data_IF_776826379170
#
_entry.id   IF_776826379170
#
_cell.length_a   1.000
_cell.length_b   1.000
_cell.length_c   1.000
_cell.angle_alpha   90.00
_cell.angle_beta   90.00
_cell.angle_gamma   90.00
#
_symmetry.space_group_name_H-M   'P 1'
#
loop_
_entity.id
_entity.type
_entity.pdbx_description
1 polymer ?
#
# COMPACT_ATOMS: atom_id res chain seq x y z
N UNK A 1 10.52 -6.65 21.15
CA UNK A 1 9.02 -6.88 20.38
C UNK A 1 9.75 -7.09 18.89
N UNK A 2 9.05 -7.93 18.49
CA UNK A 2 9.06 -7.82 16.45
C UNK A 2 8.27 -6.67 16.21
N UNK A 3 8.82 -6.07 15.27
CA UNK A 3 7.92 -5.19 14.70
C UNK A 3 6.76 -5.90 13.85
N UNK A 4 7.15 -7.02 12.92
CA UNK A 4 6.20 -8.33 12.30
C UNK A 4 5.35 -8.72 13.48
N UNK A 5 5.43 -8.80 14.81
CA UNK A 5 3.89 -8.82 15.49
C UNK A 5 3.15 -7.90 15.98
N UNK A 6 3.96 -6.51 15.74
CA UNK A 6 2.88 -5.35 15.92
C UNK A 6 2.00 -5.37 14.79
N UNK A 7 2.93 -5.01 13.57
CA UNK A 7 2.12 -5.07 12.17
C UNK A 7 1.04 -6.84 12.30
N UNK A 8 1.78 -7.68 12.39
CA UNK A 8 0.48 -8.93 12.78
C UNK A 8 -0.98 -8.39 13.97
N UNK A 9 -0.40 -7.64 14.93
CA UNK A 9 -1.83 -7.23 15.72
C UNK A 9 -2.69 -6.33 15.13
N UNK A 10 -1.90 -5.42 14.37
CA UNK A 10 -2.58 -4.30 13.68
C UNK A 10 -3.23 -4.25 12.56
N UNK A 11 -2.97 -5.84 12.09
CA UNK A 11 -3.91 -6.10 10.33
C UNK A 11 -4.63 -7.11 11.02
N UNK A 12 -4.92 -7.58 12.25
CA UNK A 12 -5.51 -8.77 12.94
C UNK A 12 -5.73 -9.80 11.64
N UNK A 13 -6.10 -11.16 12.44
CA UNK A 13 -7.07 -12.33 12.09
C UNK A 13 -8.01 -12.29 10.97
N UNK A 14 -8.18 -11.18 10.57
CA UNK A 14 -9.59 -10.63 9.64
C UNK A 14 -8.99 -9.69 8.55
N UNK A 15 -8.11 -9.02 8.27
CA UNK A 15 -7.89 -8.53 6.80
C UNK A 15 -7.41 -9.40 5.73
N UNK A 16 -8.61 -9.52 4.75
CA UNK A 16 -7.93 -10.05 3.69
C UNK A 16 -8.13 -8.97 2.61
N UNK A 17 -7.45 -9.09 1.81
CA UNK A 17 -7.47 -8.62 0.53
C UNK A 17 -7.89 -9.62 -0.76
N UNK A 18 -8.93 -9.06 -1.64
CA UNK A 18 -9.50 -10.10 -2.77
C UNK A 18 -9.79 -11.74 -1.89
N UNK A 19 -10.12 -11.20 -0.44
CA UNK A 19 -10.22 -13.16 -0.03
C UNK A 19 -8.96 -13.41 0.44
N UNK A 20 -7.68 -13.16 -0.43
CA UNK A 20 -6.65 -13.79 0.68
C UNK A 20 -5.84 -13.22 1.86
N UNK A 21 -5.88 -14.70 2.48
CA UNK A 21 -5.34 -13.90 3.54
C UNK A 21 -3.87 -13.78 3.44
N UNK A 22 -3.29 -13.56 5.11
CA UNK A 22 -1.73 -13.75 5.66
C UNK A 22 -1.67 -15.82 5.74
N UNK A 23 -2.40 -16.07 5.53
CA UNK A 23 -1.89 -18.00 5.81
C UNK A 23 -1.66 -17.83 3.87
N UNK A 24 -2.64 -17.71 3.16
CA UNK A 24 -2.42 -17.93 1.70
C UNK A 24 -1.21 -17.42 1.40
N UNK A 25 -0.59 -16.36 1.82
CA UNK A 25 1.01 -16.07 1.10
C UNK A 25 2.12 -16.31 2.12
N UNK A 26 1.85 -17.34 2.72
CA UNK A 26 3.27 -17.95 3.66
C UNK A 26 3.44 -19.19 3.07
N UNK A 27 2.68 -19.14 1.91
CA UNK A 27 3.50 -20.36 0.90
C UNK A 27 5.01 -20.43 0.60
N UNK A 28 5.95 -21.64 0.47
CA UNK A 28 7.11 -21.29 0.73
C UNK A 28 7.49 -20.26 -1.17
N UNK A 29 8.69 -19.66 -0.35
CA UNK A 29 9.05 -18.24 -1.35
C UNK A 29 9.68 -18.08 -2.67
N UNK A 30 9.08 -18.15 -3.79
CA UNK A 30 9.44 -17.79 -4.66
C UNK A 30 9.70 -16.28 -4.99
N UNK A 31 8.88 -15.49 -4.64
CA UNK A 31 8.86 -14.18 -4.64
C UNK A 31 9.51 -12.74 -3.94
N UNK A 32 10.13 -13.42 -2.91
CA UNK A 32 10.28 -12.70 -1.74
C UNK A 32 11.14 -11.67 -2.57
N UNK A 33 12.50 -12.25 -3.43
CA UNK A 33 13.24 -10.97 -3.97
C UNK A 33 12.66 -9.87 -4.58
N UNK A 34 11.60 -10.18 -5.32
CA UNK A 34 10.99 -9.09 -6.19
C UNK A 34 9.98 -8.44 -4.66
N UNK A 35 9.45 -8.55 -4.24
CA UNK A 35 8.77 -7.79 -2.83
C UNK A 35 9.84 -7.08 -2.36
N UNK A 36 10.92 -7.77 -1.87
CA UNK A 36 11.81 -6.53 -1.26
C UNK A 36 12.27 -5.39 -1.82
N UNK A 37 12.45 -5.82 -3.14
CA UNK A 37 12.81 -4.61 -4.46
C UNK A 37 11.67 -3.54 -4.56
N UNK A 38 10.55 -3.77 -4.59
CA UNK A 38 9.05 -3.26 -4.62
C UNK A 38 8.98 -3.00 -3.36
N UNK A 39 9.51 -3.32 -2.13
CA UNK A 39 9.19 -2.83 -1.05
C UNK A 39 10.76 -0.99 -0.39
N UNK A 40 11.60 -1.52 -1.22
CA UNK A 40 12.66 -0.45 -1.28
C UNK A 40 12.56 0.74 -2.20
N UNK A 41 11.77 -0.07 -3.73
CA UNK A 41 11.09 1.19 -4.67
C UNK A 41 10.02 2.10 -3.84
N UNK A 42 9.51 1.69 -3.11
CA UNK A 42 8.28 2.48 -2.48
C UNK A 42 8.80 3.40 -1.24
N UNK A 43 9.70 2.92 -0.27
CA UNK A 43 10.57 3.62 0.67
C UNK A 43 10.60 4.93 0.46
N UNK A 44 11.27 5.49 -0.62
CA UNK A 44 11.33 7.31 -1.22
C UNK A 44 10.03 7.63 -1.51
N UNK A 45 9.43 6.89 -1.67
CA UNK A 45 7.80 7.49 -2.14
C UNK A 45 6.61 8.13 -1.67
N UNK A 46 7.02 9.73 -1.22
CA UNK A 46 6.47 10.30 0.43
C UNK A 46 4.93 10.59 -0.12
N UNK A 47 4.04 10.30 -1.54
CA UNK A 47 2.93 10.49 -1.50
C UNK A 47 2.27 9.14 -0.38
N UNK A 48 2.88 8.22 -0.21
CA UNK A 48 2.21 7.22 0.56
C UNK A 48 2.64 7.41 2.20
N UNK A 49 3.00 8.91 3.03
CA UNK A 49 3.88 8.82 3.89
C UNK A 49 3.20 10.39 4.31
N UNK A 50 3.03 11.34 3.13
CA UNK A 50 3.19 12.39 3.89
C UNK A 50 2.23 13.40 4.34
N UNK A 51 1.80 13.81 5.25
CA UNK A 51 1.10 14.76 5.55
C UNK A 51 0.48 15.79 4.35
N UNK A 52 -0.95 15.73 4.30
CA UNK A 52 -1.83 15.88 3.19
C UNK A 52 -1.23 17.42 3.02
N UNK A 53 -1.22 18.45 3.77
CA UNK A 53 -1.51 20.18 3.84
C UNK A 53 0.38 20.13 3.03
N UNK A 54 0.99 18.98 2.93
CA UNK A 54 2.32 19.12 2.02
C UNK A 54 2.49 18.84 1.15
N UNK A 55 0.32 18.46 0.10
CA UNK A 55 0.78 17.75 -1.06
C UNK A 55 -0.31 18.65 -2.04
N UNK A 56 0.57 18.51 -3.22
CA UNK A 56 0.18 19.09 -4.53
C UNK A 56 -0.39 18.13 -5.13
N UNK A 57 -1.76 17.92 -5.77
CA UNK A 57 -2.40 17.18 -6.66
C UNK A 57 -1.59 16.73 -7.86
N UNK A 58 -0.44 17.76 -8.51
CA UNK A 58 0.05 17.36 -9.81
C UNK A 58 0.80 16.33 -9.44
N UNK A 59 1.90 16.60 -8.05
CA UNK A 59 2.70 15.38 -7.86
C UNK A 59 2.20 14.32 -6.95
N UNK A 60 0.94 14.17 -6.45
CA UNK A 60 0.50 12.89 -6.02
C UNK A 60 0.05 12.43 -7.30
N UNK A 61 -0.80 12.99 -8.34
CA UNK A 61 -0.98 11.78 -9.22
C UNK A 61 0.06 11.28 -10.39
N UNK A 62 1.20 12.44 -10.83
CA UNK A 62 2.66 11.66 -10.84
C UNK A 62 3.18 10.45 -10.49
N UNK A 63 3.30 10.59 -8.71
CA UNK A 63 3.33 9.94 -7.76
C UNK A 63 3.13 8.50 -7.71
N UNK A 64 1.85 8.67 -8.10
CA UNK A 64 0.78 7.72 -8.31
C UNK A 64 0.82 6.60 -9.40
N UNK A 65 0.89 7.67 -10.32
CA UNK A 65 1.08 6.42 -11.64
C UNK A 65 2.35 6.00 -11.73
N UNK A 66 3.63 6.35 -11.42
CA UNK A 66 4.77 5.80 -11.12
C UNK A 66 4.57 4.51 -10.37
N UNK A 67 3.82 4.58 -9.04
CA UNK A 67 3.75 3.35 -8.29
C UNK A 67 2.82 2.22 -9.09
N UNK A 68 1.75 2.90 -9.48
CA UNK A 68 0.83 1.91 -10.63
C UNK A 68 1.56 0.77 -11.56
N UNK A 69 2.36 1.85 -12.34
CA UNK A 69 3.19 0.93 -13.05
C UNK A 69 4.25 -0.31 -12.68
N UNK A 70 4.81 0.21 -11.66
CA UNK A 70 5.96 -0.56 -10.74
C UNK A 70 5.23 -1.63 -10.06
N UNK A 71 4.10 -0.93 -9.53
CA UNK A 71 2.95 -2.44 -8.60
C UNK A 71 2.43 -3.54 -10.07
N UNK A 72 2.08 -3.19 -10.87
CA UNK A 72 2.06 -3.73 -11.92
C UNK A 72 2.77 -4.93 -12.63
N UNK A 73 4.20 -4.10 -12.88
CA UNK A 73 5.72 -4.60 -13.15
C UNK A 73 5.70 -5.59 -12.30
N UNK A 74 5.86 -5.62 -11.06
CA UNK A 74 6.19 -6.42 -9.81
C UNK A 74 5.21 -7.51 -9.91
N UNK A 75 3.97 -7.68 -10.04
CA UNK A 75 2.80 -8.48 -10.48
C UNK A 75 3.11 -9.07 -11.43
N UNK A 76 3.41 -9.13 -12.57
CA UNK A 76 3.59 -9.87 -13.84
C UNK A 76 5.05 -10.57 -13.81
N UNK A 77 5.80 -10.48 -12.83
CA UNK A 77 7.07 -10.72 -12.66
C UNK A 77 6.93 -11.91 -11.43
N UNK A 78 5.58 -11.83 -10.96
CA UNK A 78 5.52 -12.87 -9.53
C UNK A 78 5.13 -14.30 -10.48
N UNK A 79 5.51 -15.08 -9.65
CA UNK A 79 4.89 -16.16 -9.90
C UNK A 79 3.93 -17.26 -8.74
N UNK A 80 3.60 -16.80 -7.78
CA UNK A 80 2.37 -16.88 -7.46
C UNK A 80 1.43 -15.95 -7.00
N UNK A 81 0.54 -17.03 -7.76
CA UNK A 81 -1.39 -16.36 -7.61
C UNK A 81 -1.60 -15.17 -6.69
N UNK A 82 -1.34 -15.90 -5.25
CA UNK A 82 -1.81 -15.02 -4.08
C UNK A 82 -1.18 -13.65 -4.18
N UNK A 83 0.08 -13.14 -4.50
CA UNK A 83 1.13 -12.26 -4.41
C UNK A 83 0.45 -11.64 -5.59
N UNK A 84 -0.08 -12.05 -6.76
CA UNK A 84 -0.13 -11.36 -8.02
C UNK A 84 -2.04 -11.01 -7.74
N UNK A 85 -2.60 -11.17 -7.19
CA UNK A 85 -3.95 -11.23 -6.67
C UNK A 85 -4.06 -9.97 -5.71
N UNK A 86 -2.55 -9.76 -4.67
CA UNK A 86 -2.90 -8.63 -3.59
C UNK A 86 -2.09 -7.25 -4.52
N UNK A 87 -1.46 -7.77 -5.46
CA UNK A 87 -0.68 -6.72 -6.45
C UNK A 87 -1.91 -5.95 -7.32
N UNK A 88 -2.64 -7.01 -7.81
CA UNK A 88 -3.96 -6.46 -8.92
C UNK A 88 -4.92 -5.67 -7.84
N UNK A 89 -4.95 -5.98 -6.88
CA UNK A 89 -6.03 -4.86 -5.83
C UNK A 89 -5.22 -3.76 -5.36
N UNK A 90 -4.06 -3.63 -5.68
CA UNK A 90 -3.52 -2.66 -5.64
C UNK A 90 -4.11 -1.53 -6.86
N UNK A 91 -3.44 -2.22 -7.95
CA UNK A 91 -3.43 -1.60 -9.53
C UNK A 91 -4.88 -1.20 -9.77
N UNK A 92 -5.35 -1.80 -9.38
CA UNK A 92 -6.97 -1.88 -9.40
C UNK A 92 -7.44 -0.14 -8.58
N UNK A 93 -7.32 -0.34 -7.57
CA UNK A 93 -7.89 1.18 -6.53
C UNK A 93 -6.94 2.13 -6.97
N UNK A 94 -5.70 2.12 -7.38
CA UNK A 94 -4.50 3.49 -7.95
C UNK A 94 -5.42 3.29 -8.99
N UNK A 95 -6.25 3.12 -10.01
CA UNK A 95 -6.52 3.27 -11.61
C UNK A 95 -7.78 3.86 -11.21
N UNK A 96 -8.95 3.03 -10.10
CA UNK A 96 -10.18 3.87 -10.04
C UNK A 96 -9.76 5.26 -9.23
N UNK A 97 -8.99 5.60 -8.07
CA UNK A 97 -8.68 6.49 -7.49
C UNK A 97 -8.07 7.69 -8.66
N UNK A 98 -7.19 7.39 -9.06
CA UNK A 98 -6.00 8.41 -10.43
C UNK A 98 -7.28 8.44 -11.14
N UNK A 99 -7.90 8.05 -11.63
CA UNK A 99 -9.29 8.76 -12.64
C UNK A 99 -10.27 9.65 -11.94
N UNK A 100 -10.34 9.83 -10.70
CA UNK A 100 -11.06 10.40 -9.78
C UNK A 100 -10.24 11.67 -9.49
N UNK A 101 -9.11 11.68 -9.58
CA UNK A 101 -8.03 12.58 -8.94
C UNK A 101 -8.03 13.67 -9.84
N UNK A 102 -7.65 12.27 -11.34
CA UNK A 102 -7.97 13.83 -12.61
C UNK A 102 -8.68 14.43 -12.60
N UNK A 103 -9.88 14.02 -12.23
CA UNK A 103 -11.40 14.79 -11.99
C UNK A 103 -11.36 15.83 -11.84
N UNK A 104 -10.71 15.75 -10.45
CA UNK A 104 -10.75 17.29 -9.34
C UNK A 104 -10.18 18.56 -10.06
N UNK A 105 -11.21 19.45 -10.29
CA UNK A 105 -11.33 20.67 -10.59
C UNK A 105 -10.92 21.61 -9.27
N UNK A 106 -10.66 23.21 -10.10
CA UNK A 106 -10.64 23.79 -8.45
C UNK A 106 -11.73 24.29 -8.51
N UNK A 107 -12.06 23.50 -7.63
CA UNK A 107 -13.35 23.72 -6.50
C UNK A 107 -12.94 23.73 -5.08
N UNK A 108 -13.89 24.34 -4.15
CA UNK A 108 -14.11 24.48 -2.92
C UNK A 108 -13.40 23.29 -2.28
N UNK A 109 -14.16 22.01 -2.54
CA UNK A 109 -13.96 20.63 -2.07
C UNK A 109 -12.89 20.02 -2.70
N UNK A 110 -11.88 20.77 -3.49
CA UNK A 110 -10.69 19.60 -3.97
C UNK A 110 -9.74 19.09 -3.16
N UNK A 111 -9.30 19.91 -1.81
CA UNK A 111 -8.84 19.23 -1.10
C UNK A 111 -9.36 18.08 -0.20
N UNK A 112 -10.90 18.32 0.17
CA UNK A 112 -11.48 17.28 0.73
C UNK A 112 -11.25 15.79 -0.10
N UNK A 113 -11.63 16.18 -1.70
CA UNK A 113 -11.75 15.04 -2.84
C UNK A 113 -10.39 14.36 -2.81
N UNK A 114 -9.84 15.16 -2.41
CA UNK A 114 -8.07 14.71 -3.13
C UNK A 114 -7.70 13.76 -2.00
N UNK A 115 -7.90 14.32 -0.77
CA UNK A 115 -7.36 13.76 0.42
C UNK A 115 -8.61 12.35 1.09
N UNK A 116 -9.34 12.11 0.24
CA UNK A 116 -10.53 10.85 0.24
C UNK A 116 -9.76 9.82 -0.62
N UNK A 117 -9.64 10.51 -1.69
CA UNK A 117 -8.91 9.47 -2.62
C UNK A 117 -7.91 8.97 -2.61
N UNK A 118 -6.45 9.79 -1.84
CA UNK A 118 -5.38 9.59 -1.62
C UNK A 118 -5.33 8.73 -0.10
N UNK A 119 -6.68 8.28 0.56
CA UNK A 119 -6.56 8.21 1.68
C UNK A 119 -7.38 6.89 1.61
N UNK A 120 -8.10 6.22 0.91
CA UNK A 120 -8.41 5.11 0.18
C UNK A 120 -7.04 4.11 -0.58
N UNK A 121 -6.49 4.44 -1.10
CA UNK A 121 -5.17 4.25 -1.56
C UNK A 121 -3.94 3.82 -0.81
N UNK A 122 -4.10 5.06 0.87
CA UNK A 122 -2.75 4.45 1.42
C UNK A 122 -3.80 3.45 2.48
N UNK A 123 -4.75 3.41 2.56
CA UNK A 123 -5.07 2.54 3.97
C UNK A 123 -5.10 0.89 2.33
N UNK A 124 -5.38 1.05 1.41
CA UNK A 124 -5.11 -0.45 0.47
C UNK A 124 -3.40 -0.86 0.29
N UNK A 125 -2.56 0.38 0.56
CA UNK A 125 -1.33 -0.05 0.69
C UNK A 125 -0.90 -0.40 1.77
N UNK A 126 -1.11 0.43 3.17
CA UNK A 126 -0.52 -0.26 4.10
C UNK A 126 -1.33 -2.10 4.60
N UNK A 127 -2.65 -2.10 4.14
CA UNK A 127 -3.26 -3.44 4.27
C UNK A 127 -2.11 -4.53 3.66
N UNK A 128 -1.68 -4.03 2.42
CA UNK A 128 -1.15 -5.12 1.26
C UNK A 128 0.15 -5.15 2.09
N UNK A 129 1.10 -3.78 1.87
CA UNK A 129 2.57 -3.98 2.71
C UNK A 129 2.19 -4.86 4.16
N UNK A 130 1.51 -4.48 5.08
CA UNK A 130 1.45 -5.24 6.17
C UNK A 130 1.63 -6.97 5.78
N UNK A 131 0.36 -7.32 5.25
CA UNK A 131 0.61 -8.78 4.66
C UNK A 131 1.52 -9.03 4.00
N UNK A 132 2.23 -8.14 3.20
CA UNK A 132 3.61 -8.86 2.52
C UNK A 132 4.79 -9.17 3.18
N UNK A 133 4.93 -7.99 4.15
CA UNK A 133 6.51 -8.09 4.44
C UNK A 133 6.35 -8.94 6.13
N UNK A 134 4.85 -9.50 6.19
CA UNK A 134 4.52 -10.24 6.91
C UNK A 134 4.64 -11.71 6.39
N UNK A 135 4.30 -12.07 5.61
CA UNK A 135 4.86 -13.15 4.82
C UNK A 135 5.94 -13.77 4.72
N UNK A 136 6.87 -12.44 3.94
CA UNK A 136 8.01 -12.94 3.44
C UNK A 136 9.27 -12.63 4.68
N UNK A 137 8.87 -12.05 5.56
CA UNK A 137 9.92 -11.87 6.62
C UNK A 137 10.98 -10.16 6.33
N UNK A 138 10.36 -9.19 5.76
CA UNK A 138 11.18 -8.50 5.07
C UNK A 138 11.01 -7.43 6.48
N UNK A 139 11.88 -6.99 6.79
CA UNK A 139 12.30 -6.17 8.07
C UNK A 139 12.07 -4.70 7.27
N UNK A 140 11.08 -3.83 7.91
CA UNK A 140 11.01 -2.14 7.27
C UNK A 140 11.11 -1.48 8.93
N UNK A 141 11.67 -1.74 9.96
CA UNK A 141 11.66 -0.88 11.52
C UNK A 141 12.51 -0.03 10.89
N UNK A 142 13.33 0.20 10.27
CA UNK A 142 14.12 1.75 10.04
C UNK A 142 13.42 2.42 9.14
N UNK A 143 12.46 2.17 8.50
CA UNK A 143 11.83 2.42 7.15
C UNK A 143 10.44 3.51 7.42
N UNK A 144 10.39 4.44 6.93
CA UNK A 144 9.04 5.63 7.65
C UNK A 144 7.72 4.81 6.54
N UNK A 145 7.79 3.59 5.76
CA UNK A 145 6.52 2.73 5.53
C UNK A 145 6.28 1.80 6.84
N UNK A 146 6.97 1.56 7.77
CA UNK A 146 6.70 0.94 9.25
C UNK A 146 5.97 1.91 9.92
N UNK A 147 6.20 2.92 10.09
CA UNK A 147 4.91 3.92 10.93
C UNK A 147 3.79 4.24 10.19
N UNK A 148 3.91 4.42 8.47
CA UNK A 148 2.85 4.08 8.08
C UNK A 148 2.01 2.85 8.01
N UNK A 149 2.17 2.04 8.06
CA UNK A 149 1.73 0.71 8.34
C UNK A 149 0.68 0.82 9.35
N UNK A 150 1.79 1.36 10.64
CA UNK A 150 0.80 1.23 12.22
C UNK A 150 -0.05 2.46 12.31
N UNK A 151 0.23 3.74 11.68
CA UNK A 151 -0.61 4.49 12.31
C UNK A 151 -1.93 4.25 11.15
N UNK A 152 -1.89 3.80 10.29
CA UNK A 152 -3.40 3.35 8.98
C UNK A 152 -4.11 2.59 9.95
N UNK A 153 -3.28 1.18 10.54
CA UNK A 153 -3.85 0.52 10.81
C UNK A 153 -4.45 0.22 12.40
N UNK A 154 -4.17 1.36 12.81
CA UNK A 154 -4.56 2.21 13.93
C UNK A 154 -6.34 2.72 13.77
N UNK A 155 -6.79 2.25 14.00
CA UNK A 155 -8.35 1.81 13.96
C UNK A 155 -8.49 2.98 15.47
N UNK A 156 -8.93 4.39 15.74
CA UNK A 156 -9.28 5.02 17.02
C UNK A 156 -10.25 4.04 17.68
N UNK A 157 -10.18 3.83 18.73
CA UNK A 157 -11.16 2.78 19.28
C UNK A 157 -12.25 3.87 19.93
N UNK A 158 -12.80 4.06 18.91
CA UNK A 158 -14.40 4.50 18.85
C UNK A 158 -15.39 3.63 19.31
#
# INVERSE_FOLDING_TARGET
MSIIMDIISVIGSGVSISGITLKDLIKKNPNKVEIERYIKFLEPKKVLTTPLDEEIIYAVIKSLEEIKKETENVRLKCNDESVSLVLLNLVLTMSEELMSLHKISNSADANVKMYKNLQKIRIKFAQALAMLCSAYDIDITRSELSKFILDVGYKPRG
#
